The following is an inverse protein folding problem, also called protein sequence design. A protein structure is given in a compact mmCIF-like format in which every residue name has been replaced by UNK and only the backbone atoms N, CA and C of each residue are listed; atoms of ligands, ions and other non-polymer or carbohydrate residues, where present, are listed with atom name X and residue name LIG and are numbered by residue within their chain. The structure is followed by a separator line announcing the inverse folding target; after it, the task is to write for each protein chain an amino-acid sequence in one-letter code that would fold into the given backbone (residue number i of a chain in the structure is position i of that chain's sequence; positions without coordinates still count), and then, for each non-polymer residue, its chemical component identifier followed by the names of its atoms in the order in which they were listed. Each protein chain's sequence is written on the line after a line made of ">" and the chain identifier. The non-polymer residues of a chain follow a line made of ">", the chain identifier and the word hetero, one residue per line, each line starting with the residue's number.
data_IF_815087006045
#
_entry.id   IF_815087006045
#
_cell.length_a   1.000
_cell.length_b   1.000
_cell.length_c   1.000
_cell.angle_alpha   90.00
_cell.angle_beta   90.00
_cell.angle_gamma   90.00
#
_symmetry.space_group_name_H-M   'P 1'
#
loop_
_entity.id
_entity.type
_entity.pdbx_description
1 polymer ?
#
# COMPACT_ATOMS: atom_id res chain seq x y z
N UNK A 1 -18.71 11.75 -2.45
CA UNK A 1 -19.52 11.04 -2.01
C UNK A 1 -19.68 10.80 -0.63
N UNK A 2 -21.19 10.98 -0.13
CA UNK A 2 -20.80 11.11 1.37
C UNK A 2 -22.23 10.45 2.04
N UNK A 3 -22.18 9.55 3.06
CA UNK A 3 -23.46 8.72 4.06
C UNK A 3 -22.96 8.93 5.58
N UNK A 4 -23.75 8.63 6.20
CA UNK A 4 -23.77 8.69 7.72
C UNK A 4 -23.96 7.36 8.51
N UNK A 5 -23.37 6.67 9.49
CA UNK A 5 -23.95 5.43 9.86
C UNK A 5 -23.02 4.86 8.93
N UNK A 6 -22.89 2.91 8.81
CA UNK A 6 -22.69 2.52 8.13
C UNK A 6 -23.02 2.16 6.67
N UNK A 7 -21.93 2.90 5.93
CA UNK A 7 -21.72 2.93 4.47
C UNK A 7 -21.46 2.07 3.20
N UNK A 8 -21.97 1.86 2.04
CA UNK A 8 -21.02 1.04 0.86
C UNK A 8 -21.30 2.54 0.12
N UNK A 9 -20.31 2.73 -0.30
CA UNK A 9 -19.94 3.68 -1.45
C UNK A 9 -19.16 3.71 -2.50
N UNK A 10 -19.36 3.52 -3.59
CA UNK A 10 -18.80 2.61 -5.00
C UNK A 10 -18.91 3.64 -6.13
N UNK A 11 -17.91 3.98 -6.18
CA UNK A 11 -17.73 5.36 -7.35
C UNK A 11 -17.50 4.02 -9.09
N UNK A 12 -17.71 4.88 -10.09
CA UNK A 12 -17.85 4.45 -11.53
C UNK A 12 -16.85 5.29 -12.27
N UNK A 13 -16.43 4.35 -12.92
CA UNK A 13 -15.65 4.97 -14.14
C UNK A 13 -14.56 6.07 -13.96
N UNK A 14 -13.66 6.57 -15.31
CA UNK A 14 -12.50 7.32 -14.84
C UNK A 14 -12.77 8.80 -14.20
N UNK A 15 -11.22 9.06 -13.44
CA UNK A 15 -10.98 10.52 -13.26
C UNK A 15 -11.32 10.44 -11.69
N UNK A 16 -11.21 11.72 -11.10
CA UNK A 16 -10.99 12.09 -9.30
C UNK A 16 -11.82 12.14 -8.85
N UNK A 17 -12.17 11.22 -8.09
CA UNK A 17 -13.38 11.43 -6.74
C UNK A 17 -12.70 11.47 -5.36
N UNK A 18 -14.12 12.08 -4.83
CA UNK A 18 -13.43 12.23 -3.50
C UNK A 18 -14.63 11.27 -2.82
N UNK A 19 -14.45 10.49 -1.87
CA UNK A 19 -15.31 9.75 -1.24
C UNK A 19 -15.30 9.52 -0.20
N UNK A 20 -16.72 10.01 1.25
CA UNK A 20 -16.38 10.46 2.46
C UNK A 20 -17.54 9.72 3.41
N UNK A 21 -16.75 8.89 4.17
CA UNK A 21 -17.61 7.88 4.77
C UNK A 21 -18.24 8.37 6.16
N UNK A 22 -17.99 9.84 6.38
CA UNK A 22 -18.11 9.95 7.72
C UNK A 22 -18.37 9.36 8.76
N UNK A 23 -19.52 9.12 10.02
CA UNK A 23 -19.11 8.25 11.07
C UNK A 23 -19.94 6.66 10.51
N UNK A 24 -19.05 5.67 10.93
CA UNK A 24 -19.47 4.77 10.88
C UNK A 24 -18.37 3.67 10.20
N UNK A 25 -19.05 2.00 9.98
CA UNK A 25 -18.22 1.15 10.01
C UNK A 25 -18.23 0.76 8.06
N UNK A 26 -17.55 1.49 7.31
CA UNK A 26 -17.74 2.12 5.98
C UNK A 26 -17.16 1.16 4.78
N UNK A 27 -17.57 1.37 3.57
CA UNK A 27 -16.88 0.61 2.75
C UNK A 27 -16.76 1.37 1.16
N UNK A 28 -15.63 2.31 1.02
CA UNK A 28 -15.16 2.95 0.27
C UNK A 28 -14.39 2.11 -0.91
N UNK A 29 -14.88 2.83 -2.35
CA UNK A 29 -14.76 1.72 -3.76
C UNK A 29 -14.26 2.94 -4.51
N UNK A 30 -13.12 3.56 -4.89
CA UNK A 30 -12.88 4.44 -6.23
C UNK A 30 -12.81 3.75 -7.50
N UNK A 31 -12.54 2.45 -7.49
CA UNK A 31 -12.47 2.02 -8.99
C UNK A 31 -10.89 2.39 -10.02
N UNK A 32 -11.32 3.83 -10.63
CA UNK A 32 -10.27 4.30 -11.61
C UNK A 32 -10.25 5.72 -11.56
N UNK A 33 -8.81 6.44 -10.96
CA UNK A 33 -8.58 7.52 -11.14
C UNK A 33 -7.04 7.68 -10.01
N UNK A 34 -7.22 9.00 -9.65
CA UNK A 34 -6.44 9.31 -8.62
C UNK A 34 -7.19 9.98 -7.40
N UNK A 35 -8.01 9.45 -6.28
CA UNK A 35 -8.93 8.87 -5.91
C UNK A 35 -8.68 9.46 -4.35
N UNK A 36 -9.43 10.21 -3.44
CA UNK A 36 -8.94 10.67 -2.32
C UNK A 36 -10.30 9.69 -1.49
N UNK A 37 -10.13 8.93 -0.65
CA UNK A 37 -10.92 8.35 0.42
C UNK A 37 -10.89 8.43 1.48
N UNK A 38 -12.09 8.90 2.32
CA UNK A 38 -12.29 9.18 3.74
C UNK A 38 -12.92 8.07 4.67
N UNK A 39 -12.59 7.31 5.68
CA UNK A 39 -13.08 6.64 6.31
C UNK A 39 -13.66 7.60 7.45
N UNK A 40 -12.83 8.00 8.13
CA UNK A 40 -12.95 8.75 9.19
C UNK A 40 -13.32 7.95 10.59
N UNK A 41 -14.39 7.97 11.32
CA UNK A 41 -14.32 7.56 12.34
C UNK A 41 -15.43 6.21 12.12
N UNK A 42 -14.59 4.64 12.97
CA UNK A 42 -15.67 3.59 12.48
C UNK A 42 -14.36 2.39 11.86
N UNK A 43 -14.65 1.29 11.93
CA UNK A 43 -14.08 0.17 11.29
C UNK A 43 -13.92 -0.16 9.76
N UNK A 44 -13.24 0.88 8.95
CA UNK A 44 -13.31 1.15 7.51
C UNK A 44 -12.25 0.23 6.16
N UNK A 45 -13.41 -0.27 5.49
CA UNK A 45 -12.69 -0.75 4.26
C UNK A 45 -12.46 0.36 3.25
N UNK A 46 -10.88 0.24 2.87
CA UNK A 46 -10.90 1.20 1.42
C UNK A 46 -10.09 0.41 0.44
N UNK A 47 -11.03 1.09 -0.80
CA UNK A 47 -9.68 0.18 -2.15
C UNK A 47 -10.05 1.59 -2.84
N UNK A 48 -8.69 2.04 -3.15
CA UNK A 48 -9.11 3.06 -4.34
C UNK A 48 -9.14 2.60 -5.51
N UNK A 49 -8.42 1.27 -5.71
CA UNK A 49 -8.45 1.02 -7.29
C UNK A 49 -7.15 1.36 -8.16
N UNK A 50 -7.25 1.19 -9.14
CA UNK A 50 -6.22 1.67 -10.12
C UNK A 50 -6.03 3.17 -10.28
N UNK A 51 -4.53 4.14 -10.23
CA UNK A 51 -4.17 4.94 -10.16
C UNK A 51 -3.43 5.22 -8.81
N UNK A 52 -3.10 6.59 -8.56
CA UNK A 52 -2.63 6.99 -7.16
C UNK A 52 -3.29 7.45 -6.05
N UNK A 53 -3.85 6.76 -5.68
CA UNK A 53 -4.97 7.15 -4.72
C UNK A 53 -4.38 7.87 -2.88
N UNK A 54 -5.29 8.40 -2.57
CA UNK A 54 -4.87 8.75 -1.39
C UNK A 54 -5.92 8.47 -0.47
N UNK A 55 -5.60 7.57 0.62
CA UNK A 55 -6.55 6.54 1.51
C UNK A 55 -6.32 6.84 2.95
N UNK A 56 -7.67 7.36 3.54
CA UNK A 56 -7.55 8.04 4.79
C UNK A 56 -8.78 7.25 5.86
N UNK A 57 -8.18 6.30 6.35
CA UNK A 57 -8.67 4.95 7.14
C UNK A 57 -9.46 5.94 8.45
N UNK A 58 -8.82 6.69 9.49
CA UNK A 58 -9.21 7.76 10.57
C UNK A 58 -9.21 7.28 11.80
N UNK A 59 -9.78 6.98 12.32
CA UNK A 59 -9.94 6.74 13.70
C UNK A 59 -11.12 5.31 13.49
N UNK A 60 -10.05 3.71 14.40
CA UNK A 60 -10.85 2.53 14.17
C UNK A 60 -9.95 1.66 13.79
N UNK A 61 -10.68 0.57 13.80
CA UNK A 61 -9.29 -0.86 12.80
C UNK A 61 -9.82 -0.69 11.04
N UNK A 62 -9.08 -0.38 10.97
CA UNK A 62 -9.27 0.24 9.33
C UNK A 62 -8.45 -1.55 8.41
N UNK A 63 -9.13 -1.19 7.41
CA UNK A 63 -8.50 -2.25 5.88
C UNK A 63 -8.65 -1.71 5.05
N UNK A 64 -7.24 -1.66 4.20
CA UNK A 64 -6.72 -1.09 3.65
C UNK A 64 -6.30 -2.68 2.05
N UNK A 65 -7.41 -2.41 1.12
CA UNK A 65 -7.42 -3.42 -0.29
C UNK A 65 -6.63 -2.58 -1.07
N UNK A 66 -5.57 -3.53 -1.26
CA UNK A 66 -4.76 -3.72 -2.89
C UNK A 66 -4.68 -4.69 -3.86
N UNK A 67 -4.67 -4.32 -4.81
CA UNK A 67 -3.89 -5.59 -6.03
C UNK A 67 -2.56 -4.50 -6.40
N UNK A 68 -2.01 -5.49 -6.70
CA UNK A 68 -0.14 -5.40 -7.50
C UNK A 68 0.00 -4.38 -7.91
N UNK A 69 -1.58 -4.21 -9.22
CA UNK A 69 -1.22 -3.02 -10.24
C UNK A 69 -2.06 -1.47 -9.78
N UNK A 70 -2.46 -1.61 -8.71
CA UNK A 70 -3.29 -0.36 -8.40
C UNK A 70 -2.47 0.43 -8.76
N UNK A 71 -1.16 1.54 -8.10
CA UNK A 71 -0.82 2.37 -8.48
C UNK A 71 0.95 2.54 -7.04
N UNK A 72 0.84 3.91 -6.92
CA UNK A 72 1.42 4.75 -6.11
C UNK A 72 0.55 4.94 -4.92
N UNK A 73 0.19 4.02 -4.23
CA UNK A 73 -0.78 4.77 -3.67
C UNK A 73 -0.27 5.42 -2.16
N UNK A 74 -1.46 6.33 -1.28
CA UNK A 74 -0.81 6.87 0.04
C UNK A 74 -1.62 6.41 0.96
N UNK A 75 -1.22 5.62 2.33
CA UNK A 75 -1.94 5.83 3.65
C UNK A 75 -1.31 6.64 4.93
N UNK A 76 -2.70 7.35 4.84
CA UNK A 76 -2.48 8.07 6.03
C UNK A 76 -3.44 7.89 7.05
N UNK A 77 -3.01 7.34 8.80
CA UNK A 77 -3.53 6.93 9.29
C UNK A 77 -3.10 7.71 10.75
N UNK A 78 -4.21 7.44 11.82
CA UNK A 78 -4.56 8.49 12.80
C UNK A 78 -4.53 7.61 13.75
N UNK A 79 -4.74 6.06 13.68
CA UNK A 79 -5.12 5.20 15.02
C UNK A 79 -5.76 3.81 14.88
N UNK A 80 -5.23 2.77 15.37
CA UNK A 80 -6.41 1.73 15.25
C UNK A 80 -5.15 0.69 15.23
N UNK A 81 -5.96 -0.66 14.93
CA UNK A 81 -4.81 -1.68 14.38
C UNK A 81 -5.43 -2.29 13.16
N UNK A 82 -4.84 -1.48 12.06
CA UNK A 82 -4.76 -1.25 10.52
C UNK A 82 -4.49 -2.53 9.72
N UNK A 83 -4.94 -2.73 9.01
CA UNK A 83 -4.30 -3.67 8.19
C UNK A 83 -4.50 -3.40 7.01
N UNK A 84 -3.11 -3.64 5.78
CA UNK A 84 -2.80 -3.76 4.37
C UNK A 84 -3.50 -5.29 4.35
N UNK A 85 -4.40 -5.43 3.00
CA UNK A 85 -4.56 -7.26 2.73
C UNK A 85 -4.65 -6.79 0.89
N UNK A 86 -3.45 -7.76 0.49
CA UNK A 86 -3.48 -7.76 -0.67
C UNK A 86 -4.64 -8.75 -1.63
N UNK A 87 -5.20 -8.09 -1.93
CA UNK A 87 -6.55 -9.42 -2.47
C UNK A 87 -6.14 -9.87 -3.97
N UNK A 88 -5.03 -9.29 -4.71
CA UNK A 88 -4.78 -9.73 -5.72
C UNK A 88 -3.23 -10.98 -6.39
N UNK A 89 -3.52 -11.74 -5.19
CA UNK A 89 -2.56 -12.92 -4.85
C UNK A 89 -1.22 -12.90 -4.58
N UNK A 90 -0.57 -11.57 -4.14
CA UNK A 90 0.71 -11.27 -3.50
C UNK A 90 1.24 -12.22 -2.43
N UNK A 91 2.50 -12.70 -2.15
CA UNK A 91 3.02 -13.49 -1.01
C UNK A 91 3.73 -12.78 -0.63
N UNK A 92 4.40 -13.10 0.80
CA UNK A 92 5.70 -11.80 1.39
C UNK A 92 7.04 -11.66 0.66
N UNK A 93 7.28 -12.71 -0.13
CA UNK A 93 8.32 -12.76 -0.90
C UNK A 93 8.55 -12.03 -1.98
N UNK A 94 7.57 -11.30 -2.42
CA UNK A 94 6.60 -10.30 -3.61
C UNK A 94 6.83 -8.59 -2.97
N UNK A 95 6.83 -8.67 -1.84
CA UNK A 95 6.99 -7.24 -1.89
C UNK A 95 8.55 -6.93 -0.55
N UNK A 96 8.70 -5.79 -1.08
CA UNK A 96 10.06 -5.18 -0.70
C UNK A 96 9.60 -3.96 0.97
N UNK A 97 9.77 -4.15 1.96
CA UNK A 97 9.94 -3.20 2.79
C UNK A 97 10.87 -2.34 2.94
N UNK A 98 10.77 -0.83 2.89
CA UNK A 98 12.07 -0.19 3.17
C UNK A 98 11.68 1.28 3.87
N UNK A 99 12.61 2.10 4.48
CA UNK A 99 11.94 3.26 5.03
C UNK A 99 12.52 4.04 4.32
N UNK A 100 11.84 5.07 4.27
CA UNK A 100 12.03 6.52 3.51
C UNK A 100 11.72 7.64 3.85
N UNK A 101 12.70 8.28 4.70
CA UNK A 101 12.54 9.69 5.73
C UNK A 101 11.47 8.49 7.24
N UNK A 102 10.63 9.49 7.10
CA UNK A 102 9.66 8.75 8.73
C UNK A 102 8.68 7.69 8.00
N UNK A 103 8.78 7.87 6.81
CA UNK A 103 7.64 6.42 5.95
C UNK A 103 7.87 5.30 5.83
N UNK A 104 7.07 4.18 5.36
CA UNK A 104 6.92 2.97 5.12
C UNK A 104 6.68 3.08 3.79
N UNK A 105 7.46 2.39 3.14
CA UNK A 105 7.39 1.91 1.50
C UNK A 105 7.63 0.29 1.46
N UNK A 106 6.39 0.29 0.87
CA UNK A 106 6.04 -1.10 0.11
C UNK A 106 6.09 -1.50 -1.15
N UNK A 107 7.22 -2.05 -1.65
CA UNK A 107 7.71 -2.07 -3.07
C UNK A 107 6.69 -2.90 -3.78
N UNK A 108 6.47 -3.17 -4.94
CA UNK A 108 5.38 -4.29 -6.26
C UNK A 108 6.00 -3.91 -7.21
N UNK A 109 7.50 -4.63 -7.31
CA UNK A 109 7.81 -4.52 -9.08
C UNK A 109 7.97 -2.61 -9.52
N UNK A 110 6.47 -3.04 -9.68
CA UNK A 110 6.69 -1.32 -10.59
C UNK A 110 5.52 -0.16 -10.01
N UNK A 111 4.78 -0.72 -8.70
CA UNK A 111 4.13 -0.39 -7.35
C UNK A 111 4.17 -0.08 -6.11
N UNK A 112 3.65 0.63 -6.00
CA UNK A 112 4.41 0.75 -3.93
C UNK A 112 2.69 0.93 -3.51
N UNK A 113 3.16 0.69 -1.83
CA UNK A 113 2.05 1.51 -1.09
C UNK A 113 3.05 2.31 0.02
N UNK A 114 2.78 3.59 0.12
CA UNK A 114 3.08 4.09 0.78
C UNK A 114 2.57 4.51 2.44
N UNK A 115 3.10 4.02 3.81
CA UNK A 115 2.27 4.98 4.66
C UNK A 115 3.23 5.94 5.24
N UNK A 116 2.42 6.89 5.14
CA UNK A 116 2.73 8.42 5.99
C UNK A 116 3.24 7.90 7.67
N UNK A 117 4.32 8.66 7.91
CA UNK A 117 4.85 8.96 9.32
C UNK A 117 4.80 7.63 9.95
N UNK A 118 4.84 6.46 9.32
CA UNK A 118 4.77 5.17 10.17
C UNK A 118 5.53 5.47 11.08
N UNK A 119 7.42 5.87 11.01
CA UNK A 119 8.12 5.82 11.68
C UNK A 119 8.47 7.34 13.02
N UNK A 120 6.85 7.89 12.38
CA UNK A 120 7.38 9.16 13.43
C UNK A 120 6.24 8.62 14.55
N UNK A 121 5.44 8.34 14.27
CA UNK A 121 4.48 8.09 15.75
C UNK A 121 3.72 6.52 15.47
N UNK A 122 3.47 6.06 16.51
CA UNK A 122 2.83 4.37 16.70
C UNK A 122 1.35 4.33 16.66
N UNK A 123 0.75 5.59 16.46
CA UNK A 123 -0.90 5.92 15.88
C UNK A 123 -1.23 5.78 14.31
N UNK A 124 0.72 6.45 13.25
CA UNK A 124 0.47 5.73 12.31
C UNK A 124 0.75 5.35 11.18
N UNK A 125 1.22 3.51 12.46
CA UNK A 125 1.45 2.39 11.45
C UNK A 125 0.30 1.43 10.93
N UNK A 126 0.71 0.61 10.48
CA UNK A 126 -0.15 -0.17 9.84
C UNK A 126 0.34 -1.90 11.04
N UNK A 127 -0.51 -2.06 11.68
CA UNK A 127 -0.06 -3.28 12.27
C UNK A 127 0.11 -4.48 12.01
N UNK A 128 -0.72 -4.64 10.60
CA UNK A 128 -0.20 -6.24 10.08
C UNK A 128 -0.53 -5.96 8.51
N UNK A 129 0.04 -6.57 7.10
CA UNK A 129 -0.24 -6.99 6.28
C UNK A 129 -0.35 -8.45 5.83
N UNK A 130 -1.16 -8.68 5.45
CA UNK A 130 -1.61 -9.88 4.95
C UNK A 130 -1.64 -9.73 3.14
N UNK A 131 -1.50 -11.52 3.09
CA UNK A 131 -0.81 -11.85 2.17
C UNK A 131 -1.11 -13.23 1.68
N UNK A 132 -1.53 -13.72 0.69
CA UNK A 132 -2.21 -15.05 0.66
C UNK A 132 -1.18 -16.06 0.98
N UNK A 133 0.20 -16.03 1.52
CA UNK A 133 0.85 -16.57 2.06
C UNK A 133 1.30 -16.46 4.00
N UNK A 134 0.02 -15.87 4.21
CA UNK A 134 0.24 -15.65 5.47
C UNK A 134 0.09 -14.14 5.78
N UNK A 135 0.64 -13.61 7.19
CA UNK A 135 0.27 -12.37 7.68
C UNK A 135 2.15 -12.10 8.38
N UNK A 136 2.32 -10.94 7.79
CA UNK A 136 3.30 -9.73 8.49
C UNK A 136 2.93 -9.18 9.23
N UNK A 137 3.14 -8.97 10.81
CA UNK A 137 2.99 -8.20 11.91
C UNK A 137 3.83 -6.83 12.23
N UNK A 138 3.06 -5.92 13.08
CA UNK A 138 4.10 -4.46 12.92
C UNK A 138 5.72 -4.89 13.47
N UNK A 139 5.91 -5.69 14.67
CA UNK A 139 7.19 -6.37 15.28
C UNK A 139 8.29 -6.60 14.01
N UNK A 140 7.65 -7.37 13.49
CA UNK A 140 8.40 -8.19 12.07
C UNK A 140 8.86 -7.39 10.99
N UNK A 141 7.21 -6.15 10.79
CA UNK A 141 7.67 -5.58 10.01
C UNK A 141 9.08 -4.23 10.12
N UNK A 142 8.75 -3.81 11.67
CA UNK A 142 9.86 -2.84 12.09
C UNK A 142 11.08 -3.73 11.67
N UNK A 143 11.29 -4.68 12.25
CA UNK A 143 12.70 -5.71 12.38
C UNK A 143 13.01 -5.78 10.85
N UNK A 144 12.23 -5.98 9.68
CA UNK A 144 12.81 -6.66 8.69
C UNK A 144 12.86 -5.34 7.81
N UNK A 145 12.03 -4.34 7.92
CA UNK A 145 12.85 -2.59 7.52
C UNK A 145 14.20 -2.57 8.23
N UNK A 146 14.16 -2.49 9.13
CA UNK A 146 15.14 -2.00 9.96
C UNK A 146 16.83 -2.89 9.23
N UNK A 147 16.44 -4.27 8.83
CA UNK A 147 17.15 -5.52 8.76
C UNK A 147 17.54 -4.97 7.14
N UNK A 148 16.83 -4.80 6.17
CA UNK A 148 16.85 -4.29 4.89
C UNK A 148 17.60 -3.03 4.57
N UNK A 149 17.34 -1.85 5.69
CA UNK A 149 17.86 -0.89 5.89
C UNK A 149 19.39 -0.67 5.94
N UNK A 150 20.19 -2.01 6.74
CA UNK A 150 21.59 -1.98 6.89
C UNK A 150 22.09 -2.60 5.30
N UNK A 151 21.27 -3.02 4.87
CA UNK A 151 21.93 -3.49 3.17
C UNK A 151 22.03 -2.46 2.49
N UNK A 152 23.15 -2.51 1.60
CA UNK A 152 23.91 -1.85 0.68
C UNK A 152 23.00 -2.17 -0.77
N UNK A 153 23.14 -1.31 -1.96
CA UNK A 153 22.23 -0.80 -3.03
C UNK A 153 22.56 -2.51 -3.88
N UNK A 154 23.53 -3.36 -3.69
CA UNK A 154 23.68 -4.02 -4.38
C UNK A 154 23.17 -5.62 -3.68
N UNK A 155 23.42 -5.36 -2.12
CA UNK A 155 22.70 -6.39 -1.37
C UNK A 155 21.48 -6.24 -1.47
N UNK A 156 20.93 -4.91 -1.96
CA UNK A 156 19.17 -5.00 -1.80
C UNK A 156 18.45 -5.41 -3.13
N UNK A 157 20.02 -4.74 -4.28
CA UNK A 157 19.50 -5.26 -5.63
C UNK A 157 19.79 -7.18 -5.66
N UNK A 158 20.23 -7.90 -5.28
CA UNK A 158 20.10 -9.14 -5.06
C UNK A 158 19.07 -9.82 -4.83
N UNK A 159 18.67 -9.32 -3.72
CA UNK A 159 17.17 -9.98 -2.86
C UNK A 159 16.14 -9.62 -3.80
N UNK A 160 16.42 -8.38 -4.76
CA UNK A 160 15.03 -8.16 -5.45
C UNK A 160 15.31 -8.54 -7.19
N UNK A 161 16.42 -9.09 -7.58
CA UNK A 161 16.78 -10.00 -8.54
C UNK A 161 16.03 -11.19 -8.48
N UNK A 162 16.37 -12.12 -7.18
CA UNK A 162 15.49 -13.39 -6.63
C UNK A 162 13.87 -13.75 -7.08
N UNK A 163 13.58 -12.62 -6.80
CA UNK A 163 11.65 -12.43 -6.92
C UNK A 163 11.33 -11.86 -8.40
N UNK A 164 10.38 -13.01 -9.11
CA UNK A 164 10.35 -13.18 -10.35
C UNK A 164 9.97 -12.27 -10.92
N UNK A 165 8.91 -11.20 -10.13
CA UNK A 165 8.32 -10.20 -10.79
C UNK A 165 9.31 -8.84 -11.02
N UNK A 166 10.42 -8.92 -9.60
CA UNK A 166 11.39 -7.83 -9.79
C UNK A 166 12.45 -8.07 -10.83
N UNK A 167 12.61 -9.33 -10.72
CA UNK A 167 13.75 -9.88 -12.07
C UNK A 167 13.33 -9.25 -13.52
N UNK A 168 11.80 -9.07 -13.79
CA UNK A 168 11.12 -9.01 -15.73
C UNK A 168 11.26 -8.10 -15.50
N UNK A 169 11.17 -7.04 -14.56
CA UNK A 169 11.73 -5.34 -14.68
C UNK A 169 12.80 -5.24 -15.21
N UNK A 170 13.71 -5.77 -14.03
CA UNK A 170 15.14 -5.56 -14.41
C UNK A 170 15.52 -5.99 -15.60
N UNK A 171 15.25 -7.55 -16.21
CA UNK A 171 15.46 -7.98 -17.50
C UNK A 171 15.21 -7.08 -18.71
N UNK A 172 14.00 -5.88 -18.21
CA UNK A 172 13.18 -5.25 -19.21
C UNK A 172 13.84 -3.79 -19.59
N UNK A 173 14.46 -3.15 -18.33
CA UNK A 173 14.88 -2.09 -18.37
C UNK A 173 16.19 -2.50 -18.62
N UNK A 174 17.03 -3.44 -19.04
CA UNK A 174 18.41 -3.68 -19.06
C UNK A 174 18.57 -3.75 -20.91
N UNK A 175 17.49 -4.59 -21.27
CA UNK A 175 17.29 -4.80 -22.96
C UNK A 175 16.84 -3.25 -23.29
N UNK A 176 15.94 -2.64 -22.45
CA UNK A 176 15.82 -0.95 -23.08
C UNK A 176 17.49 -0.06 -23.18
N UNK A 177 17.67 -0.12 -22.27
CA UNK A 177 19.42 0.50 -22.18
C UNK A 177 20.44 -0.12 -23.19
N UNK A 178 20.52 -1.16 -23.19
CA UNK A 178 21.09 -2.43 -24.27
C UNK A 178 20.80 -1.73 -25.74
N UNK A 179 19.68 -1.07 -26.16
CA UNK A 179 19.23 -1.11 -27.23
C UNK A 179 19.56 0.87 -27.67
N UNK A 180 19.85 1.57 -26.65
CA UNK A 180 19.88 2.90 -26.89
C UNK A 180 21.64 2.99 -26.33
N UNK A 181 22.66 2.43 -26.25
CA UNK A 181 23.76 2.72 -26.51
C UNK A 181 24.38 1.67 -27.84
N UNK A 182 23.34 1.30 -28.66
CA UNK A 182 23.69 0.68 -29.53
C UNK A 182 23.27 1.41 -30.96
#
# INVERSE_FOLDING_TARGET
>A
MRGTGNDILITSGKGIKIVDGEEGDDQLFGDKGNDELYGNAGNDKLYGGRGNDDLFGGQGDDSYLFDPDDGWDLINDIGGNDTIVFIGGITKKEIFLQKNGDDLEILLAEHSITVEEYFKSPANRIEKIQTIDGELRGDNIDTLVSSLSSFDAKQRLNLMSENERFSHLYATLWSNVSKMVS
#
